data_IF_791296253240
#
_entry.id   IF_791296253240
#
_cell.length_a   1.000
_cell.length_b   1.000
_cell.length_c   1.000
_cell.angle_alpha   90.00
_cell.angle_beta   90.00
_cell.angle_gamma   90.00
#
_symmetry.space_group_name_H-M   'P 1'
#
loop_
_entity.id
_entity.type
_entity.pdbx_description
1 polymer ?
#
# COMPACT_ATOMS: atom_id res chain seq x y z
N UNK A 1 -16.75 20.32 -1.20
CA UNK A 1 -15.59 19.81 -0.61
C UNK A 1 -15.63 18.36 -0.30
N UNK A 2 -16.33 18.16 0.65
CA UNK A 2 -16.68 17.00 1.57
C UNK A 2 -16.21 15.92 0.80
N UNK A 3 -16.42 15.54 -0.12
CA UNK A 3 -16.24 14.48 -1.20
C UNK A 3 -14.91 14.37 -1.90
N UNK A 4 -14.10 15.62 -2.33
CA UNK A 4 -13.01 15.96 -2.27
C UNK A 4 -12.13 15.39 -1.32
N UNK A 5 -12.02 15.77 0.14
CA UNK A 5 -11.52 15.50 1.28
C UNK A 5 -11.18 13.82 1.65
N UNK A 6 -12.65 13.29 1.43
CA UNK A 6 -12.51 11.99 1.27
C UNK A 6 -11.92 11.22 0.17
N UNK A 7 -12.05 11.84 -0.92
CA UNK A 7 -11.26 11.02 -1.97
C UNK A 7 -9.84 11.14 -1.64
N UNK A 8 -9.17 12.10 -0.99
CA UNK A 8 -7.83 12.01 -0.95
C UNK A 8 -7.35 11.60 0.65
N UNK A 9 -8.35 11.61 1.28
CA UNK A 9 -7.87 10.57 2.25
C UNK A 9 -7.80 8.91 1.83
N UNK A 10 -8.81 8.47 1.33
CA UNK A 10 -8.28 7.62 0.73
C UNK A 10 -7.50 7.01 0.34
N UNK A 11 -7.11 7.79 -1.13
CA UNK A 11 -5.24 7.86 -1.50
C UNK A 11 -4.25 7.91 -1.26
N UNK A 12 -4.19 8.52 -0.10
CA UNK A 12 -3.48 8.40 1.37
C UNK A 12 -3.36 7.18 2.17
N UNK A 13 -4.52 6.59 2.21
CA UNK A 13 -4.83 5.28 2.94
C UNK A 13 -4.29 4.11 1.68
N UNK A 14 -4.45 4.63 0.80
CA UNK A 14 -4.08 3.59 -0.69
C UNK A 14 -2.85 3.50 -0.50
N UNK A 15 -2.00 4.81 -0.36
CA UNK A 15 -0.32 5.02 -0.69
C UNK A 15 0.60 4.42 0.81
N UNK A 16 -0.36 4.65 1.55
CA UNK A 16 0.85 3.70 3.06
C UNK A 16 0.39 2.78 2.73
N UNK A 17 -0.88 1.82 2.24
CA UNK A 17 -1.06 0.66 2.22
C UNK A 17 0.76 -0.22 2.03
N UNK A 18 0.40 0.21 0.27
CA UNK A 18 1.98 -0.32 -0.39
C UNK A 18 2.71 0.32 -0.08
N UNK A 19 3.06 1.40 0.61
CA UNK A 19 4.25 1.61 1.20
C UNK A 19 4.66 0.72 2.16
N UNK A 20 3.63 0.35 3.06
CA UNK A 20 4.48 -0.38 4.29
C UNK A 20 4.94 -1.83 3.70
N UNK A 21 4.19 -2.10 2.34
CA UNK A 21 4.70 -3.53 1.82
C UNK A 21 5.80 -3.70 1.48
N UNK A 22 6.17 -2.18 0.71
CA UNK A 22 7.39 -2.05 0.06
C UNK A 22 8.64 -1.97 0.40
N UNK A 23 8.17 -1.19 1.67
CA UNK A 23 9.80 -0.84 2.91
C UNK A 23 9.85 -2.53 3.76
N UNK A 24 8.79 -2.93 3.88
CA UNK A 24 9.07 -4.54 4.66
C UNK A 24 9.48 -4.89 3.99
N UNK A 25 9.69 -5.38 1.87
CA UNK A 25 10.62 -5.75 1.23
C UNK A 25 12.24 -5.00 1.15
N UNK A 26 11.99 -3.71 1.79
CA UNK A 26 13.29 -3.44 1.38
C UNK A 26 13.90 -3.19 2.26
N UNK A 27 13.43 -3.98 3.72
CA UNK A 27 14.05 -3.42 4.70
C UNK A 27 14.18 -5.78 4.96
N UNK A 28 13.71 -6.01 4.28
CA UNK A 28 14.09 -7.93 4.17
C UNK A 28 15.41 -8.24 4.97
N UNK A 29 16.79 -7.21 4.16
CA UNK A 29 18.14 -7.49 4.82
C UNK A 29 18.07 -7.45 6.16
N UNK A 30 17.87 -6.08 6.85
CA UNK A 30 17.72 -5.51 7.96
C UNK A 30 16.71 -6.75 8.96
N UNK A 31 16.07 -7.08 8.51
CA UNK A 31 15.19 -8.09 9.27
C UNK A 31 16.12 -9.73 9.08
N UNK A 32 16.26 -9.79 8.14
CA UNK A 32 17.27 -11.33 8.37
C UNK A 32 18.45 -11.14 9.25
N UNK A 33 19.24 -9.87 9.01
CA UNK A 33 20.17 -9.38 10.43
C UNK A 33 19.63 -9.76 11.40
N UNK A 34 18.17 -9.39 12.15
CA UNK A 34 17.77 -9.14 13.38
C UNK A 34 17.05 -10.49 13.84
N UNK A 35 16.58 -11.39 13.00
CA UNK A 35 15.65 -12.66 13.14
C UNK A 35 15.53 -13.38 12.47
N UNK A 36 17.01 -13.64 11.77
CA UNK A 36 17.52 -14.93 11.04
C UNK A 36 16.34 -15.26 10.16
N UNK A 37 16.19 -16.56 9.97
CA UNK A 37 15.44 -17.12 8.83
C UNK A 37 14.00 -17.22 9.37
N UNK A 38 13.22 -16.57 10.23
CA UNK A 38 12.34 -16.08 10.46
C UNK A 38 11.62 -14.51 9.68
N UNK A 39 12.34 -14.49 8.72
CA UNK A 39 12.12 -12.88 8.56
C UNK A 39 11.03 -12.89 7.09
N UNK A 40 11.22 -14.48 6.45
CA UNK A 40 10.50 -14.81 5.16
C UNK A 40 9.15 -14.77 6.12
N UNK A 41 8.60 -15.71 6.79
CA UNK A 41 7.41 -15.72 7.52
C UNK A 41 6.88 -14.53 8.16
N UNK A 42 8.04 -13.49 8.92
CA UNK A 42 7.19 -12.50 9.72
C UNK A 42 6.83 -11.44 8.18
N UNK A 43 7.82 -11.32 7.51
CA UNK A 43 7.15 -10.54 6.11
C UNK A 43 5.78 -10.85 5.59
N UNK A 44 6.05 -12.31 5.08
CA UNK A 44 4.62 -12.96 4.66
C UNK A 44 3.44 -12.35 5.63
N UNK A 45 3.48 -12.70 6.58
CA UNK A 45 1.93 -12.59 7.31
C UNK A 45 2.01 -10.94 8.04
N UNK A 46 3.23 -10.49 8.28
CA UNK A 46 2.73 -9.25 8.13
C UNK A 46 2.34 -8.47 6.95
N UNK A 47 3.25 -8.74 5.56
CA UNK A 47 2.23 -8.25 4.25
C UNK A 47 0.37 -8.58 4.40
N UNK A 48 0.33 -9.66 4.49
CA UNK A 48 -1.32 -10.18 3.93
C UNK A 48 -1.93 -9.83 5.48
N UNK A 49 -1.52 -9.73 6.64
CA UNK A 49 -2.10 -8.88 7.50
C UNK A 49 -2.83 -7.39 7.41
N UNK A 50 -1.72 -6.63 6.68
CA UNK A 50 -1.71 -5.48 6.20
C UNK A 50 -2.63 -5.27 5.67
N UNK A 51 -2.12 -6.05 4.22
CA UNK A 51 -3.69 -5.98 3.17
C UNK A 51 -5.17 -6.61 3.60
N UNK A 52 -5.00 -7.10 4.46
CA UNK A 52 -6.23 -7.75 4.98
C UNK A 52 -7.51 -6.53 6.37
N UNK A 53 -6.54 -5.79 6.77
CA UNK A 53 -6.52 -4.62 7.67
C UNK A 53 -7.36 -3.44 6.84
N UNK A 54 -6.43 -3.22 6.06
CA UNK A 54 -6.05 -1.68 5.19
C UNK A 54 -7.52 -1.87 4.36
N UNK A 55 -7.65 -3.25 3.72
CA UNK A 55 -8.75 -3.53 2.60
C UNK A 55 -9.97 -2.86 3.66
N UNK A 56 -10.48 -3.75 4.37
CA UNK A 56 -11.15 -3.23 5.40
C UNK A 56 -11.34 -1.90 6.08
N UNK A 57 -10.59 -1.19 5.80
CA UNK A 57 -10.41 0.20 6.06
C UNK A 57 -10.75 1.07 5.00
N UNK A 58 -10.24 0.44 3.65
CA UNK A 58 -10.68 1.31 2.74
C UNK A 58 -11.60 0.95 1.99
N UNK A 59 -12.38 -0.22 2.33
CA UNK A 59 -13.89 -0.33 1.41
C UNK A 59 -14.75 0.41 2.56
N UNK A 60 -14.39 -0.01 3.94
CA UNK A 60 -15.34 1.41 4.65
C UNK A 60 -15.50 2.82 4.00
N UNK A 61 -13.99 3.77 3.84
CA UNK A 61 -14.04 4.87 3.53
C UNK A 61 -14.83 4.84 1.99
N UNK A 62 -14.63 3.77 0.94
CA UNK A 62 -15.01 4.02 -0.48
C UNK A 62 -16.31 3.87 -0.36
N UNK A 63 -17.15 2.70 0.34
CA UNK A 63 -18.74 3.22 0.95
C UNK A 63 -19.59 4.19 1.28
N UNK A 64 -18.43 5.10 2.00
CA UNK A 64 -18.90 6.59 2.19
C UNK A 64 -19.17 7.67 0.97
N UNK A 65 -18.39 7.35 -0.06
CA UNK A 65 -18.13 8.48 -1.29
C UNK A 65 -19.44 7.97 -1.83
N UNK A 66 -19.87 9.43 -2.32
CA UNK A 66 -21.01 9.40 -3.44
C UNK A 66 -21.10 8.68 -4.61
N UNK A 67 -21.64 8.19 -5.20
CA UNK A 67 -21.37 7.53 -6.22
C UNK A 67 -21.09 7.79 -7.58
N UNK A 68 -19.91 8.28 -7.65
CA UNK A 68 -19.69 9.28 -9.27
C UNK A 68 -18.14 8.57 -9.97
N UNK A 69 -17.91 9.13 -11.30
CA UNK A 69 -17.18 8.80 -12.05
C UNK A 69 -15.77 9.08 -11.26
N UNK A 70 -16.23 10.21 -10.70
CA UNK A 70 -14.56 11.12 -10.29
C UNK A 70 -14.25 10.05 -9.15
N UNK A 71 -14.69 8.52 -8.78
CA UNK A 71 -13.63 7.71 -7.46
C UNK A 71 -13.26 7.10 -8.48
N UNK A 72 -12.64 7.39 -9.48
CA UNK A 72 -11.96 6.25 -10.54
C UNK A 72 -10.37 7.05 -10.34
N UNK A 73 -10.64 8.46 -9.99
CA UNK A 73 -9.40 9.07 -9.88
C UNK A 73 -8.42 8.07 -9.08
N UNK A 74 -9.04 7.37 -7.92
CA UNK A 74 -8.36 6.44 -6.81
C UNK A 74 -7.29 5.56 -7.72
N UNK A 75 -7.55 5.14 -8.67
CA UNK A 75 -6.51 4.44 -9.56
C UNK A 75 -4.92 5.27 -9.75
N UNK A 76 -5.39 6.46 -9.82
CA UNK A 76 -4.00 7.08 -9.96
C UNK A 76 -3.51 8.03 -8.77
N UNK A 77 -4.28 8.41 -7.96
CA UNK A 77 -4.18 9.74 -6.85
C UNK A 77 -3.64 8.90 -5.39
N UNK A 78 -3.18 7.43 -5.37
CA UNK A 78 -2.13 6.90 -4.55
C UNK A 78 -0.65 7.34 -5.11
N UNK A 79 0.06 7.25 -5.79
CA UNK A 79 0.67 7.14 -6.81
C UNK A 79 1.86 8.65 -6.46
N UNK A 80 1.25 9.86 -6.54
CA UNK A 80 2.05 10.83 -5.69
C UNK A 80 2.11 11.38 -4.35
N UNK A 81 1.19 10.43 -3.80
CA UNK A 81 1.55 10.10 -2.17
C UNK A 81 2.44 9.11 -1.98
N UNK A 82 2.19 7.81 -2.54
CA UNK A 82 3.20 7.10 -2.10
C UNK A 82 4.73 7.62 -3.10
N UNK A 83 5.12 8.34 -3.73
CA UNK A 83 6.36 9.02 -4.10
C UNK A 83 6.58 10.01 -3.26
N UNK A 84 5.56 10.84 -2.73
CA UNK A 84 5.84 11.54 -1.38
C UNK A 84 6.93 11.02 0.11
N UNK A 85 6.12 9.77 0.44
CA UNK A 85 5.68 9.39 1.50
C UNK A 85 7.06 8.31 0.87
N UNK A 86 7.83 8.03 0.32
CA UNK A 86 8.89 7.15 -0.29
C UNK A 86 10.40 8.29 0.23
N UNK A 87 10.28 9.21 -0.46
CA UNK A 87 11.02 10.44 -0.49
C UNK A 87 11.10 10.79 1.06
N UNK A 88 10.00 10.71 1.62
CA UNK A 88 10.04 11.51 3.06
C UNK A 88 10.92 10.35 4.32
N UNK A 89 10.20 8.76 3.86
CA UNK A 89 10.91 7.44 4.38
C UNK A 89 12.51 7.33 4.24
N UNK A 90 12.88 7.73 3.10
CA UNK A 90 14.59 7.76 2.50
C UNK A 90 15.65 8.58 3.36
N UNK A 91 14.76 9.67 3.95
CA UNK A 91 15.13 10.76 4.64
C UNK A 91 15.16 10.21 6.21
N UNK A 92 14.36 9.94 6.42
CA UNK A 92 14.31 9.28 7.89
C UNK A 92 15.05 7.95 8.18
N UNK A 93 14.49 7.20 7.39
CA UNK A 93 15.25 5.62 7.33
C UNK A 93 16.85 5.97 6.18
N UNK A 94 17.82 5.58 6.73
CA UNK A 94 19.39 5.81 5.27
C UNK A 94 19.05 4.99 5.22
N UNK A 95 19.66 4.65 3.73
CA UNK A 95 19.90 2.95 3.68
C UNK A 95 20.56 2.10 4.02
N UNK A 96 20.63 0.92 4.02
CA UNK A 96 21.11 -0.18 4.40
C UNK A 96 22.69 -0.21 4.02
N UNK A 97 23.21 -1.04 5.16
CA UNK A 97 24.74 -0.71 4.92
C UNK A 97 24.79 -2.41 3.96
N UNK A 98 25.73 -2.61 3.29
CA UNK A 98 26.11 -3.68 2.09
C UNK A 98 25.29 -4.73 2.68
N UNK A 99 25.89 -5.28 3.97
CA UNK A 99 25.84 -6.84 4.50
C UNK A 99 23.72 -7.01 4.65
N UNK A 100 23.00 -6.06 5.01
CA UNK A 100 21.37 -5.75 4.48
C UNK A 100 20.63 -5.42 3.33
N UNK A 101 21.56 -5.40 2.38
CA UNK A 101 20.62 -4.75 1.20
C UNK A 101 19.90 -6.15 0.72
N UNK A 102 19.10 -5.38 0.19
CA UNK A 102 17.92 -6.38 -0.12
C UNK A 102 18.55 -6.96 -1.74
N UNK A 103 18.01 -8.46 -1.84
CA UNK A 103 18.63 -8.83 -2.90
C UNK A 103 17.66 -8.50 -4.09
N UNK A 104 18.42 -8.82 -5.10
CA UNK A 104 18.21 -8.03 -6.55
C UNK A 104 16.36 -8.22 -6.84
N UNK A 105 16.46 -9.70 -6.21
CA UNK A 105 15.03 -10.42 -6.52
C UNK A 105 13.59 -9.27 -5.90
N UNK A 106 14.39 -8.86 -4.57
CA UNK A 106 13.32 -7.97 -3.96
C UNK A 106 13.05 -6.72 -4.77
N UNK A 107 13.92 -6.19 -5.14
CA UNK A 107 13.60 -5.34 -6.06
C UNK A 107 12.47 -5.65 -7.24
N UNK A 108 13.01 -6.27 -7.55
CA UNK A 108 11.79 -6.78 -9.37
C UNK A 108 9.96 -7.40 -8.46
N UNK A 109 10.33 -7.74 -6.84
CA UNK A 109 9.23 -7.81 -6.49
C UNK A 109 8.11 -6.36 -6.01
N UNK A 110 9.04 -5.33 -5.42
CA UNK A 110 8.75 -4.07 -5.49
C UNK A 110 8.21 -3.87 -6.38
N UNK A 111 8.84 -3.45 -7.66
CA UNK A 111 8.36 -3.27 -8.98
C UNK A 111 6.79 -3.93 -9.36
N UNK A 112 6.82 -5.16 -9.57
CA UNK A 112 5.62 -6.18 -9.49
C UNK A 112 4.63 -5.64 -9.08
N UNK A 113 4.78 -5.51 -7.67
CA UNK A 113 3.74 -5.35 -6.21
C UNK A 113 3.23 -3.54 -6.89
N UNK A 114 4.18 -2.76 -7.24
CA UNK A 114 2.90 -1.68 -7.88
C UNK A 114 2.89 -1.52 -8.39
N UNK A 115 3.07 -2.08 -9.95
CA UNK A 115 2.53 -2.83 -11.10
C UNK A 115 0.88 -2.97 -10.69
N UNK A 116 1.11 -4.10 -9.88
CA UNK A 116 0.53 -4.91 -9.49
C UNK A 116 -1.23 -3.79 -8.57
N UNK A 117 -0.30 -3.03 -8.05
CA UNK A 117 -1.16 -2.20 -6.97
C UNK A 117 -2.72 -1.90 -7.68
N UNK A 118 -2.70 -1.14 -8.92
CA UNK A 118 -3.94 -0.97 -9.54
C UNK A 118 -5.16 -1.70 -9.53
N UNK A 119 -4.62 -3.05 -9.59
CA UNK A 119 -5.95 -3.85 -9.49
C UNK A 119 -6.18 -4.79 -7.91
N UNK A 120 -5.49 -4.38 -6.90
CA UNK A 120 -5.49 -4.49 -5.65
C UNK A 120 -7.07 -3.13 -5.69
N UNK A 121 -6.49 -1.93 -5.95
CA UNK A 121 -7.41 -0.44 -6.09
C UNK A 121 -8.69 -0.86 -6.37
N UNK A 122 -8.86 -1.92 -7.49
CA UNK A 122 -9.93 -2.06 -8.16
C UNK A 122 -10.69 -3.13 -7.86
N UNK A 123 -10.17 -4.37 -7.26
CA UNK A 123 -11.06 -4.99 -6.34
C UNK A 123 -11.66 -4.60 -4.88
N UNK A 124 -10.80 -3.75 -4.52
CA UNK A 124 -11.58 -2.95 -3.07
C UNK A 124 -12.46 -2.23 -3.42
N UNK A 125 -12.72 -1.28 -4.65
CA UNK A 125 -13.35 -0.33 -5.02
C UNK A 125 -14.83 -1.31 -5.55
N UNK A 126 -14.32 -2.33 -5.86
CA UNK A 126 -15.95 -2.74 -6.36
C UNK A 126 -16.28 -3.75 -5.38
N UNK A 127 -15.59 -4.36 -4.57
CA UNK A 127 -16.18 -4.78 -3.48
C UNK A 127 -16.92 -3.47 -2.60
N UNK A 128 -16.31 -2.68 -2.65
CA UNK A 128 -16.90 -1.74 -1.53
C UNK A 128 -18.40 -0.92 -2.67
N UNK A 129 -18.31 -0.64 -4.13
CA UNK A 129 -19.57 -0.66 -4.37
C UNK A 129 -20.91 -1.79 -4.37
N UNK A 130 -20.46 -3.03 -4.14
CA UNK A 130 -21.36 -3.84 -3.98
C UNK A 130 -21.99 -3.92 -2.88
N UNK A 131 -21.29 -2.96 -1.86
CA UNK A 131 -22.18 -2.80 -0.58
C UNK A 131 -22.88 -1.37 -0.52
N UNK A 132 -22.68 -0.38 -1.46
CA UNK A 132 -23.75 0.80 -1.29
C UNK A 132 -24.93 0.15 -1.52
N UNK A 133 -26.11 0.66 -1.09
CA UNK A 133 -27.38 0.96 -1.51
C UNK A 133 -26.97 1.26 -2.62
N UNK A 134 -28.13 0.35 -3.52
CA UNK A 134 -29.33 1.04 -4.77
C UNK A 134 -30.32 2.14 -4.30
N UNK A 135 -29.99 3.18 -4.43
CA UNK A 135 -30.94 4.02 -4.54
C UNK A 135 -32.11 3.98 -5.64
#
# INVERSE_FOLDING_TARGET
>A
MTHFLKLQATSILLALVLLINIQLLANSGRLSLWIGNAYVPVIAVTGLTSLGVFSRVAIRQIVQLTPTLWNLSLYLLWLPYLALFTFCWTRVIPAPNEAAWPSPVVGLLIIALTIIFPLYVFIVHMVARSKQPTT
#
